data_IF_784417860740
#
_entry.id   IF_784417860740
#
_cell.length_a   1.000
_cell.length_b   1.000
_cell.length_c   1.000
_cell.angle_alpha   90.00
_cell.angle_beta   90.00
_cell.angle_gamma   90.00
#
_symmetry.space_group_name_H-M   'P 1'
#
loop_
_entity.id
_entity.type
_entity.pdbx_description
1 polymer ?
#
# COMPACT_ATOMS: atom_id res chain seq x y z
N UNK A 1 -2.56 16.92 8.50
CA UNK A 1 -2.29 16.87 9.74
C UNK A 1 -2.36 15.03 10.38
N UNK A 2 -2.00 14.73 10.61
CA UNK A 2 -2.02 12.89 11.22
C UNK A 2 -3.48 13.25 11.78
N UNK A 3 -4.32 11.91 11.72
CA UNK A 3 -5.27 12.03 12.75
C UNK A 3 -4.98 10.81 13.89
N UNK A 4 -4.50 11.31 14.78
CA UNK A 4 -3.96 10.47 16.15
C UNK A 4 -4.84 10.21 16.76
N UNK A 5 -5.16 9.33 17.73
CA UNK A 5 -6.18 9.31 18.57
C UNK A 5 -6.16 10.13 19.86
N UNK A 6 -7.56 10.77 20.33
CA UNK A 6 -7.34 11.94 21.41
C UNK A 6 -6.91 10.76 22.74
N UNK A 7 -6.85 11.11 24.08
CA UNK A 7 -6.43 11.13 24.90
C UNK A 7 -7.37 9.83 25.63
N UNK A 8 -8.91 10.41 25.53
CA UNK A 8 -10.06 9.83 25.92
C UNK A 8 -10.40 8.67 25.08
N UNK A 9 -10.09 8.71 23.55
CA UNK A 9 -10.21 7.31 22.68
C UNK A 9 -8.70 6.32 23.63
N UNK A 10 -7.79 6.81 23.48
CA UNK A 10 -6.76 5.82 24.35
C UNK A 10 -7.30 4.84 25.55
N UNK A 11 -7.78 5.84 26.15
CA UNK A 11 -8.35 5.72 27.31
C UNK A 11 -9.64 4.64 27.39
N UNK A 12 -10.77 4.62 26.75
CA UNK A 12 -11.64 3.84 26.19
C UNK A 12 -11.74 2.28 25.86
N UNK A 13 -10.29 2.43 24.57
CA UNK A 13 -9.55 1.31 24.08
C UNK A 13 -9.04 0.42 25.56
N UNK A 14 -8.16 1.00 26.12
CA UNK A 14 -7.32 0.51 27.29
C UNK A 14 -8.44 -0.19 28.35
N UNK A 15 -9.93 0.44 28.39
CA UNK A 15 -10.63 0.21 29.51
C UNK A 15 -11.28 -1.38 29.00
N UNK A 16 -12.02 -0.71 27.29
CA UNK A 16 -12.57 -2.25 26.36
C UNK A 16 -11.37 -3.35 26.82
N UNK A 17 -10.01 -3.41 26.34
CA UNK A 17 -9.19 -4.01 26.06
C UNK A 17 -9.05 -4.70 27.34
N UNK A 18 -9.47 -4.02 28.94
CA UNK A 18 -9.21 -4.68 30.23
C UNK A 18 -10.64 -5.49 30.27
N UNK A 19 -11.42 -5.10 29.81
CA UNK A 19 -12.99 -5.66 30.75
C UNK A 19 -13.58 -6.67 29.65
N UNK A 20 -12.77 -6.60 28.78
CA UNK A 20 -13.50 -7.92 27.28
C UNK A 20 -11.66 -8.46 27.02
N UNK A 21 -10.82 -8.67 28.13
CA UNK A 21 -9.40 -9.27 27.64
C UNK A 21 -9.61 -11.01 26.98
N UNK A 22 -10.56 -11.45 27.54
CA UNK A 22 -10.56 -12.95 26.83
C UNK A 22 -10.89 -13.01 25.79
N UNK A 23 -11.99 -12.45 25.39
CA UNK A 23 -12.56 -11.91 24.03
C UNK A 23 -11.47 -11.80 22.81
N UNK A 24 -10.56 -10.56 22.78
CA UNK A 24 -9.52 -10.80 22.17
C UNK A 24 -8.32 -11.38 22.54
N UNK A 25 -8.06 -11.88 23.42
CA UNK A 25 -7.02 -12.30 23.60
C UNK A 25 -6.35 -13.63 22.77
N UNK A 26 -5.26 -13.26 21.87
CA UNK A 26 -4.76 -14.46 20.83
C UNK A 26 -5.52 -15.09 20.12
N UNK A 27 -6.98 -13.34 19.69
CA UNK A 27 -8.37 -14.02 18.36
C UNK A 27 -8.54 -13.10 17.60
N UNK A 28 -8.49 -13.51 16.41
CA UNK A 28 -8.58 -12.06 15.28
C UNK A 28 -10.58 -11.76 15.14
N UNK A 29 -10.69 -10.86 15.90
CA UNK A 29 -12.19 -10.24 15.97
C UNK A 29 -12.65 -9.76 14.31
N UNK A 30 -13.59 -10.18 14.05
CA UNK A 30 -14.30 -9.85 12.38
C UNK A 30 -15.40 -8.74 12.94
N UNK A 31 -15.58 -8.19 13.06
CA UNK A 31 -17.42 -7.56 13.69
C UNK A 31 -17.84 -6.60 12.17
N UNK A 32 -19.06 -7.09 11.23
CA UNK A 32 -19.34 -6.03 10.53
C UNK A 32 -19.34 -4.73 11.06
N UNK A 33 -19.58 -3.90 12.20
CA UNK A 33 -20.35 -3.15 12.86
C UNK A 33 -18.93 -1.90 13.51
N UNK A 34 -17.75 -2.39 12.69
CA UNK A 34 -16.37 -1.63 13.22
C UNK A 34 -16.49 -0.08 13.06
N UNK A 35 -15.60 0.28 13.81
CA UNK A 35 -14.93 1.32 14.00
C UNK A 35 -13.23 1.95 14.17
N UNK A 36 -12.87 3.03 13.95
CA UNK A 36 -11.50 2.90 13.67
C UNK A 36 -11.16 2.26 15.18
N UNK A 37 -11.63 2.66 16.27
CA UNK A 37 -10.80 2.10 18.11
C UNK A 37 -11.79 0.43 18.32
N UNK A 38 -12.18 -0.27 17.46
CA UNK A 38 -12.50 -1.40 17.17
C UNK A 38 -11.35 -2.36 17.49
N UNK A 39 -11.37 -2.79 18.81
CA UNK A 39 -9.86 -4.05 18.57
C UNK A 39 -10.28 -5.06 18.12
N UNK A 40 -9.34 -5.03 17.02
CA UNK A 40 -8.88 -6.37 16.62
C UNK A 40 -8.61 -7.69 17.12
N UNK A 41 -7.37 -7.55 17.84
CA UNK A 41 -6.57 -8.71 19.22
C UNK A 41 -5.95 -7.82 19.82
N UNK A 42 -5.39 -8.64 20.69
CA UNK A 42 -4.68 -8.43 21.58
C UNK A 42 -3.52 -9.63 21.59
N UNK A 43 -1.72 -9.24 21.46
CA UNK A 43 -1.18 -10.35 21.13
C UNK A 43 -1.06 -11.16 22.78
N UNK A 44 -0.20 -12.54 21.97
CA UNK A 44 -0.36 -13.45 23.01
C UNK A 44 0.31 -13.25 24.37
N UNK A 45 1.39 -12.75 23.67
CA UNK A 45 2.52 -13.08 25.21
C UNK A 45 3.03 -11.49 25.69
N UNK A 46 2.74 -10.42 24.91
CA UNK A 46 2.73 -9.17 25.67
C UNK A 46 1.96 -8.15 26.13
N UNK A 47 0.22 -8.45 25.33
CA UNK A 47 -0.91 -7.98 25.34
C UNK A 47 -0.70 -6.61 24.81
N UNK A 48 -0.27 -6.54 23.72
CA UNK A 48 0.13 -5.32 22.48
C UNK A 48 -1.95 -5.55 21.96
N UNK A 49 -2.40 -4.04 21.72
CA UNK A 49 -4.00 -3.89 21.63
C UNK A 49 -3.42 -3.28 20.22
N UNK A 50 -4.16 -4.32 18.99
CA UNK A 50 -3.89 -4.12 17.74
C UNK A 50 -5.31 -3.78 17.37
N UNK A 51 -5.91 -1.92 17.32
CA UNK A 51 -6.69 -1.76 16.48
C UNK A 51 -7.43 -1.57 14.66
N UNK A 52 -8.52 -1.34 14.54
CA UNK A 52 -8.23 -1.55 12.96
C UNK A 52 -7.72 0.13 13.22
N UNK A 53 -8.39 1.02 13.69
CA UNK A 53 -7.11 2.59 13.41
C UNK A 53 -8.17 3.23 12.07
N UNK A 54 -7.39 3.81 11.50
CA UNK A 54 -7.09 5.31 10.17
C UNK A 54 -6.44 4.90 9.57
N UNK A 55 -6.32 5.71 8.17
CA UNK A 55 -5.04 5.85 7.38
C UNK A 55 -3.58 6.42 7.92
N UNK A 56 -3.51 6.88 9.13
CA UNK A 56 -2.44 7.32 10.16
C UNK A 56 -1.58 6.35 10.83
N UNK A 57 -2.78 5.45 11.50
CA UNK A 57 -3.33 4.64 12.93
C UNK A 57 -2.92 3.14 12.41
N UNK A 58 -3.23 2.30 13.67
CA UNK A 58 -3.32 0.93 13.81
C UNK A 58 -3.46 0.40 12.32
N UNK A 59 -4.20 -1.06 12.20
CA UNK A 59 -4.74 -2.18 11.42
C UNK A 59 -4.26 -1.35 10.16
N UNK A 60 -5.29 -0.52 9.75
CA UNK A 60 -5.60 -0.16 8.38
C UNK A 60 -4.46 0.62 7.81
N UNK A 61 -4.02 1.43 8.95
CA UNK A 61 -2.25 2.11 8.75
C UNK A 61 -1.28 1.34 8.24
N UNK A 62 -0.99 0.53 8.83
CA UNK A 62 -0.17 -0.99 8.72
C UNK A 62 -0.07 -1.84 7.09
N UNK A 63 -1.73 -1.97 7.07
CA UNK A 63 -1.62 -2.89 5.75
C UNK A 63 -1.38 -1.72 4.49
N UNK A 64 -2.18 -0.12 4.69
CA UNK A 64 -2.27 0.87 3.71
C UNK A 64 -1.09 1.22 2.96
N UNK A 65 -0.55 1.71 4.14
CA UNK A 65 1.05 2.10 4.49
C UNK A 65 2.05 0.95 4.30
N UNK A 66 2.07 0.13 4.69
CA UNK A 66 3.60 -1.00 4.50
C UNK A 66 3.31 -2.10 4.11
N UNK A 67 1.76 -2.29 3.73
CA UNK A 67 1.53 -3.85 3.15
C UNK A 67 1.88 -3.87 2.03
N UNK A 68 2.85 -5.14 0.96
CA UNK A 68 3.45 -5.67 0.33
C UNK A 68 2.30 -5.58 -0.87
N UNK A 69 1.26 -5.99 -0.86
CA UNK A 69 0.54 -5.73 -1.95
C UNK A 69 -0.46 -4.32 -1.69
N UNK A 70 0.00 -3.47 -0.64
CA UNK A 70 -0.87 -1.93 -1.01
C UNK A 70 -0.45 -1.35 -2.12
N UNK A 71 -1.16 -0.93 -3.05
CA UNK A 71 -0.74 0.08 -4.32
C UNK A 71 -1.32 1.67 -4.20
N UNK A 72 -1.75 1.99 -2.59
CA UNK A 72 -1.88 3.52 -1.94
C UNK A 72 -0.63 4.18 -2.69
N UNK A 73 -0.36 5.60 -3.22
CA UNK A 73 -0.09 6.71 -3.58
C UNK A 73 0.17 7.42 -2.18
N UNK A 74 1.44 7.63 -1.83
CA UNK A 74 1.27 8.40 -0.49
C UNK A 74 2.84 9.44 -1.09
N UNK A 75 2.06 10.95 -0.96
CA UNK A 75 2.23 12.50 -1.54
C UNK A 75 3.21 12.72 -0.12
N UNK A 76 4.42 13.66 -0.41
CA UNK A 76 5.08 13.81 0.79
C UNK A 76 5.24 15.57 -0.45
N UNK A 77 5.19 16.73 0.48
CA UNK A 77 5.47 18.20 0.18
C UNK A 77 7.27 18.09 0.46
N UNK A 78 7.30 18.68 -0.70
CA UNK A 78 9.04 18.91 -0.29
C UNK A 78 9.05 20.41 0.58
N UNK A 79 10.31 20.65 0.79
CA UNK A 79 10.67 22.45 1.32
C UNK A 79 10.65 23.45 0.24
N UNK A 80 10.41 23.19 -0.70
CA UNK A 80 9.81 23.75 -2.49
C UNK A 80 8.39 23.58 -2.46
N UNK A 81 7.85 23.13 -1.58
CA UNK A 81 6.17 23.08 -1.66
C UNK A 81 5.71 22.12 -2.92
N UNK A 82 6.48 21.47 -3.23
CA UNK A 82 6.43 20.36 -4.37
C UNK A 82 6.12 18.77 -3.99
N UNK A 83 4.91 18.31 -4.65
CA UNK A 83 4.67 16.92 -4.26
C UNK A 83 5.26 16.10 -4.79
N UNK A 84 6.18 15.07 -4.22
CA UNK A 84 6.42 13.82 -4.89
C UNK A 84 6.12 12.84 -4.25
N UNK A 85 5.99 11.68 -4.27
CA UNK A 85 5.61 9.93 -4.11
C UNK A 85 6.65 10.03 -2.84
N UNK A 86 6.20 9.07 -2.37
CA UNK A 86 6.87 8.65 -0.78
C UNK A 86 6.82 7.40 -1.16
N UNK A 87 8.06 7.05 -0.33
CA UNK A 87 8.38 5.37 -0.81
C UNK A 87 8.01 4.43 0.71
N UNK A 88 6.97 4.22 1.27
CA UNK A 88 7.47 3.98 2.82
C UNK A 88 7.92 2.45 2.40
N UNK A 89 8.70 1.79 3.82
CA UNK A 89 9.22 0.79 3.69
C UNK A 89 8.18 -0.44 3.46
N UNK A 90 7.85 -1.03 2.67
CA UNK A 90 6.78 -3.01 2.51
C UNK A 90 7.54 -3.99 3.43
N UNK A 91 6.47 -4.52 4.03
CA UNK A 91 6.66 -5.76 4.86
C UNK A 91 7.27 -7.00 3.76
N UNK A 92 7.25 -8.08 4.08
CA UNK A 92 7.92 -9.01 3.59
C UNK A 92 6.38 -9.85 2.23
N UNK A 93 6.76 -10.13 0.74
CA UNK A 93 5.68 -10.71 0.35
C UNK A 93 5.00 -11.90 1.09
N UNK A 94 5.43 -12.57 1.57
CA UNK A 94 4.82 -13.58 2.38
C UNK A 94 4.30 -13.68 3.40
N UNK A 95 3.98 -12.84 4.10
CA UNK A 95 3.46 -12.40 5.56
C UNK A 95 1.91 -12.21 5.43
N UNK A 96 1.17 -12.67 6.04
CA UNK A 96 0.18 -12.84 5.87
C UNK A 96 -0.84 -11.28 7.26
N UNK A 97 -1.07 -11.12 6.63
CA UNK A 97 -1.43 -9.45 7.50
C UNK A 97 -2.75 -9.85 9.09
N UNK A 98 -2.24 -9.11 10.03
CA UNK A 98 -2.87 -9.30 11.69
C UNK A 98 -1.55 -10.63 11.98
N UNK A 99 -1.80 -11.84 11.47
CA UNK A 99 -1.23 -12.98 12.09
C UNK A 99 0.61 -12.55 12.29
N UNK A 100 1.03 -12.03 11.23
CA UNK A 100 2.66 -12.02 11.41
C UNK A 100 3.14 -10.74 12.27
N UNK A 101 2.19 -9.48 11.79
CA UNK A 101 2.29 -8.16 12.44
C UNK A 101 2.20 -8.22 13.81
N UNK A 102 1.19 -9.06 14.53
CA UNK A 102 0.98 -9.41 15.67
C UNK A 102 2.38 -10.15 16.69
N UNK A 103 2.90 -10.96 15.95
CA UNK A 103 3.42 -11.54 16.23
C UNK A 103 5.21 -11.41 16.20
N UNK A 104 5.31 -10.19 15.03
CA UNK A 104 6.52 -9.53 15.03
C UNK A 104 6.38 -8.35 16.37
N UNK A 105 5.36 -7.69 16.42
CA UNK A 105 5.03 -6.68 17.49
C UNK A 105 5.24 -7.22 19.32
N UNK A 106 4.80 -8.84 19.16
CA UNK A 106 5.00 -9.51 20.18
C UNK A 106 6.47 -9.46 20.90
N UNK A 107 7.28 -10.39 19.51
CA UNK A 107 8.77 -10.22 19.36
C UNK A 107 9.79 -9.51 20.07
N UNK A 108 8.69 -7.99 19.81
CA UNK A 108 10.11 -6.87 19.54
C UNK A 108 9.58 -6.35 20.99
N UNK A 109 8.38 -5.98 21.55
CA UNK A 109 7.59 -5.00 22.39
C UNK A 109 8.93 -6.28 23.99
N UNK A 110 10.35 -5.33 23.85
CA UNK A 110 10.86 -5.52 25.11
C UNK A 110 11.30 -4.26 25.50
N UNK A 111 11.78 -3.99 26.90
CA UNK A 111 12.14 -3.19 27.29
C UNK A 111 13.67 -2.83 26.73
N UNK A 112 14.72 -3.59 26.34
CA UNK A 112 15.83 -3.81 25.79
C UNK A 112 15.82 -3.25 24.79
N UNK A 113 14.53 -3.16 23.74
CA UNK A 113 14.38 -2.92 22.57
C UNK A 113 13.91 -1.69 22.37
N UNK A 114 13.52 -0.84 23.50
CA UNK A 114 13.04 0.59 23.66
C UNK A 114 13.87 1.53 23.31
N UNK A 115 14.02 2.25 21.99
CA UNK A 115 14.40 3.06 22.01
C UNK A 115 14.20 4.38 22.01
N UNK A 116 14.96 4.82 23.15
CA UNK A 116 14.43 6.42 23.52
C UNK A 116 15.10 7.43 22.70
N UNK A 117 16.06 7.30 22.36
CA UNK A 117 16.95 8.53 21.56
C UNK A 117 16.75 8.64 20.13
N UNK A 118 16.20 7.65 19.24
CA UNK A 118 15.80 7.80 18.01
C UNK A 118 14.29 7.81 17.99
N UNK A 119 13.61 8.61 18.54
CA UNK A 119 11.94 8.86 19.01
C UNK A 119 11.51 10.40 18.64
N UNK A 120 11.19 10.34 17.19
CA UNK A 120 10.85 11.64 16.49
C UNK A 120 10.15 13.00 17.73
N UNK A 121 9.03 12.05 18.51
CA UNK A 121 7.95 12.50 18.86
C UNK A 121 7.53 11.51 20.13
N UNK A 122 8.62 11.84 21.06
CA UNK A 122 8.69 11.13 22.95
C UNK A 122 7.62 10.92 23.90
N UNK A 123 6.97 12.25 23.42
CA UNK A 123 5.75 12.58 24.62
C UNK A 123 4.56 11.72 23.65
N UNK A 124 4.66 11.46 22.40
CA UNK A 124 3.08 11.38 21.57
C UNK A 124 3.16 9.32 21.91
N UNK A 125 4.38 8.90 21.22
CA UNK A 125 4.70 7.50 21.45
C UNK A 125 5.85 7.03 22.27
N UNK A 126 6.09 5.80 22.56
CA UNK A 126 7.11 4.95 22.42
C UNK A 126 7.55 3.90 21.20
N UNK A 127 8.70 4.00 20.64
CA UNK A 127 9.40 3.53 20.15
C UNK A 127 10.60 2.14 20.14
N UNK A 128 10.09 0.97 19.80
CA UNK A 128 10.90 -0.10 19.87
C UNK A 128 11.56 -0.44 18.68
N UNK A 129 12.73 -0.95 18.85
CA UNK A 129 13.54 -1.59 17.70
C UNK A 129 14.43 -3.03 17.66
N UNK A 130 13.77 -3.61 16.88
CA UNK A 130 13.96 -5.55 17.09
C UNK A 130 13.80 -6.19 15.83
N UNK A 131 15.07 -7.22 15.83
CA UNK A 131 14.86 -7.90 14.96
C UNK A 131 13.75 -9.22 15.29
N UNK A 132 13.08 -9.68 14.13
CA UNK A 132 11.87 -10.74 14.47
C UNK A 132 13.05 -12.05 13.06
N UNK A 133 12.95 -13.12 13.52
CA UNK A 133 13.34 -14.42 13.05
C UNK A 133 12.16 -15.00 12.53
N UNK A 134 11.54 -14.95 11.21
CA UNK A 134 10.30 -15.95 10.90
C UNK A 134 10.92 -17.50 10.49
N UNK A 135 9.70 -18.11 10.26
CA UNK A 135 9.89 -19.81 10.40
C UNK A 135 10.70 -20.16 9.44
N UNK A 136 10.62 -19.37 8.76
CA UNK A 136 11.69 -19.53 7.20
C UNK A 136 13.68 -19.43 7.15
N UNK A 137 13.42 -18.97 8.47
CA UNK A 137 15.13 -19.28 8.92
C UNK A 137 15.68 -17.50 8.37
N UNK A 138 14.80 -16.77 7.94
CA UNK A 138 14.89 -14.92 7.54
C UNK A 138 14.84 -14.24 8.54
N UNK A 139 15.71 -13.36 8.73
CA UNK A 139 15.56 -12.17 10.03
C UNK A 139 15.48 -11.15 9.13
N UNK A 140 14.34 -10.10 9.91
CA UNK A 140 14.34 -8.57 9.23
C UNK A 140 14.29 -7.70 10.27
N UNK A 141 14.82 -6.76 10.60
CA UNK A 141 14.84 -5.84 11.80
C UNK A 141 13.29 -4.80 11.22
N UNK A 142 12.62 -4.33 12.62
CA UNK A 142 11.69 -3.27 12.12
C UNK A 142 11.56 -2.63 13.37
N UNK A 143 10.98 -1.13 13.11
CA UNK A 143 10.38 -0.81 14.21
C UNK A 143 9.00 -0.73 14.32
N UNK A 144 8.84 -0.66 16.07
CA UNK A 144 7.38 -0.98 16.67
C UNK A 144 7.22 1.03 17.30
N UNK A 145 5.96 1.37 16.97
CA UNK A 145 5.81 2.11 17.78
C UNK A 145 4.25 2.22 18.25
N UNK A 146 3.94 3.02 19.70
CA UNK A 146 2.87 2.73 20.61
C UNK A 146 2.49 3.88 20.98
N UNK A 147 1.34 4.14 21.14
CA UNK A 147 1.02 5.28 22.06
C UNK A 147 1.61 5.02 23.17
N UNK A 148 2.53 6.60 23.85
CA UNK A 148 2.71 6.49 24.91
C UNK A 148 2.66 6.34 26.33
N UNK A 149 2.97 4.99 27.00
CA UNK A 149 3.08 4.39 28.31
C UNK A 149 1.80 4.18 27.68
N UNK A 150 1.03 3.18 26.92
CA UNK A 150 0.07 1.89 26.69
C UNK A 150 0.97 1.23 25.85
N UNK A 151 -0.09 -0.25 25.64
CA UNK A 151 0.17 -0.95 24.81
C UNK A 151 -0.53 -1.39 23.66
N UNK A 152 -1.02 0.13 23.07
CA UNK A 152 -2.02 0.47 22.09
C UNK A 152 -0.97 0.50 20.64
N UNK A 153 -0.47 -0.16 19.94
CA UNK A 153 -0.18 0.09 18.37
C UNK A 153 -0.05 1.10 17.74
N UNK A 154 0.28 2.22 17.43
CA UNK A 154 0.07 3.50 16.65
C UNK A 154 0.20 2.57 14.35
N UNK A 155 1.42 2.34 14.82
CA UNK A 155 2.06 1.68 13.85
C UNK A 155 3.44 0.68 14.13
N UNK A 156 3.71 0.01 12.79
CA UNK A 156 4.80 -0.74 12.88
C UNK A 156 5.82 -0.94 11.39
N UNK A 157 6.99 -0.81 11.25
CA UNK A 157 7.48 -0.82 10.13
C UNK A 157 9.15 -1.66 9.63
N UNK A 158 9.30 -2.12 8.12
CA UNK A 158 10.70 -3.02 8.47
C UNK A 158 11.60 -1.49 8.18
N UNK A 159 12.88 -1.51 8.97
CA UNK A 159 13.74 -0.47 8.86
C UNK A 159 14.70 -0.43 7.55
N UNK A 160 14.21 -1.44 6.49
CA UNK A 160 14.85 -1.68 5.22
C UNK A 160 13.72 -1.29 4.25
N UNK A 161 14.30 -0.83 3.29
CA UNK A 161 12.82 -0.53 1.62
C UNK A 161 13.31 -1.71 1.17
N UNK A 162 13.38 -3.16 1.50
CA UNK A 162 14.21 -4.56 0.58
C UNK A 162 13.08 -5.16 -0.48
N UNK A 163 11.56 -4.64 -0.08
CA UNK A 163 10.87 -5.20 -0.90
C UNK A 163 10.24 -4.21 -1.55
N UNK A 164 10.47 -2.92 -1.91
CA UNK A 164 9.91 -1.87 -2.16
C UNK A 164 9.81 -2.12 -3.72
N UNK A 165 9.59 -1.41 -5.03
CA UNK A 165 9.58 -1.15 -6.11
C UNK A 165 10.43 0.02 -6.25
N UNK A 166 11.53 0.11 -6.98
CA UNK A 166 12.02 1.37 -7.55
C UNK A 166 11.12 2.56 -8.08
N UNK A 167 10.87 3.43 -8.08
CA UNK A 167 10.34 4.55 -8.30
C UNK A 167 11.19 5.38 -9.06
N UNK A 168 10.87 4.92 -10.55
CA UNK A 168 11.61 5.55 -12.00
C UNK A 168 10.66 6.87 -12.24
N UNK A 169 9.16 7.02 -11.96
CA UNK A 169 8.83 8.08 -12.56
C UNK A 169 7.52 8.49 -11.64
N UNK A 170 8.02 9.91 -11.69
CA UNK A 170 7.23 10.81 -10.78
C UNK A 170 5.34 10.67 -10.10
N UNK A 171 4.81 10.14 -11.39
CA UNK A 171 3.37 9.92 -10.87
C UNK A 171 3.63 8.38 -10.56
N UNK A 172 2.31 8.36 -9.43
CA UNK A 172 2.00 6.87 -8.68
C UNK A 172 1.59 6.18 -9.68
N UNK A 173 1.66 4.51 -9.85
CA UNK A 173 0.82 3.58 -10.68
C UNK A 173 -0.13 3.93 -9.73
N UNK A 174 -1.54 3.43 -10.26
CA UNK A 174 -2.67 3.67 -9.51
C UNK A 174 -3.43 1.66 -9.40
N UNK A 175 -4.72 1.81 -9.73
CA UNK A 175 -5.33 0.56 -9.70
C UNK A 175 -5.42 -0.24 -11.54
N UNK A 176 -4.74 -1.42 -11.50
CA UNK A 176 -5.30 -1.84 -13.29
C UNK A 176 -6.44 -2.53 -12.99
N UNK A 177 -6.90 -1.89 -14.18
CA UNK A 177 -8.48 -2.17 -14.39
C UNK A 177 -8.70 -2.72 -15.69
N UNK A 178 -9.62 -3.18 -15.93
CA UNK A 178 -9.95 -3.72 -17.32
C UNK A 178 -11.41 -3.36 -17.94
N UNK A 179 -11.78 -3.27 -19.19
CA UNK A 179 -12.85 -2.78 -20.20
C UNK A 179 -12.95 -3.69 -20.85
N UNK A 180 -14.49 -4.10 -20.99
CA UNK A 180 -14.58 -4.74 -22.43
C UNK A 180 -15.79 -4.39 -22.96
N UNK A 181 -15.46 -3.96 -24.17
CA UNK A 181 -16.50 -3.33 -24.98
C UNK A 181 -16.95 -4.39 -26.00
N UNK A 182 -18.45 -5.28 -25.83
CA UNK A 182 -18.54 -5.64 -27.70
C UNK A 182 -19.68 -5.27 -27.60
N UNK A 183 -19.55 -4.60 -29.32
CA UNK A 183 -20.54 -4.18 -30.47
C UNK A 183 -19.94 -4.46 -31.64
N UNK A 184 -21.27 -4.73 -32.54
CA UNK A 184 -20.60 -5.12 -34.12
C UNK A 184 -19.74 -4.42 -34.58
N UNK A 185 -20.00 -3.08 -33.97
CA UNK A 185 -18.97 -1.69 -34.59
C UNK A 185 -17.57 -1.51 -34.15
N UNK A 186 -17.69 -2.09 -33.02
CA UNK A 186 -16.09 -1.77 -32.05
C UNK A 186 -16.55 -2.54 -30.86
N UNK A 187 -15.70 -3.85 -31.22
CA UNK A 187 -14.67 -4.63 -29.93
C UNK A 187 -13.73 -4.90 -29.70
N UNK A 188 -13.45 -4.50 -27.97
CA UNK A 188 -12.86 -4.46 -27.48
C UNK A 188 -12.11 -4.84 -26.55
N UNK A 189 -11.24 -5.19 -26.03
CA UNK A 189 -10.70 -5.67 -24.20
C UNK A 189 -9.36 -4.38 -24.13
N UNK A 190 -9.89 -3.54 -22.96
CA UNK A 190 -8.85 -3.22 -22.53
C UNK A 190 -7.75 -3.25 -20.73
N UNK A 191 -6.85 -2.95 -21.30
CA UNK A 191 -6.04 -3.29 -19.85
C UNK A 191 -5.67 -1.94 -19.58
N UNK A 192 -5.59 -1.36 -18.42
CA UNK A 192 -5.18 0.00 -18.50
C UNK A 192 -4.68 0.38 -17.00
N UNK A 193 -3.22 0.63 -17.04
CA UNK A 193 -2.26 0.50 -15.50
C UNK A 193 -2.31 2.34 -16.09
N UNK A 194 -3.13 2.51 -14.60
CA UNK A 194 -3.46 4.41 -14.34
C UNK A 194 -1.81 5.26 -14.09
N UNK A 195 -1.40 6.25 -14.32
CA UNK A 195 -0.11 6.67 -13.17
C UNK A 195 -0.65 7.81 -13.01
N UNK A 196 -1.46 8.37 -11.67
CA UNK A 196 -1.96 9.53 -11.35
C UNK A 196 -0.70 10.22 -10.38
N UNK A 197 -1.24 11.66 -10.28
CA UNK A 197 -0.58 12.60 -9.53
C UNK A 197 -1.35 12.62 -8.07
N UNK A 198 -1.25 13.54 -7.08
CA UNK A 198 -1.52 13.68 -5.88
C UNK A 198 -3.30 14.16 -5.85
N UNK A 199 -3.82 14.41 -6.66
CA UNK A 199 -4.87 14.80 -6.43
C UNK A 199 -5.90 13.61 -7.69
N UNK A 200 -5.47 11.86 -7.39
CA UNK A 200 -6.26 11.09 -7.72
C UNK A 200 -5.93 11.09 -9.73
N UNK A 201 -5.83 12.17 -10.18
CA UNK A 201 -5.79 12.30 -11.46
C UNK A 201 -4.73 11.67 -12.78
N UNK A 202 -5.30 10.82 -13.57
CA UNK A 202 -4.93 10.11 -13.93
C UNK A 202 -4.10 11.12 -15.04
N UNK A 203 -2.75 11.06 -15.56
CA UNK A 203 -1.93 12.24 -16.11
C UNK A 203 -1.10 11.45 -17.79
N UNK A 204 -1.02 9.88 -17.18
CA UNK A 204 -0.52 8.99 -17.84
C UNK A 204 -1.15 7.38 -18.22
N UNK A 205 -1.35 6.92 -18.69
CA UNK A 205 -1.66 5.15 -18.59
C UNK A 205 -1.05 4.31 -20.23
N UNK A 206 -0.62 3.05 -19.36
CA UNK A 206 -0.37 2.18 -20.19
C UNK A 206 -1.96 1.64 -20.46
N UNK A 207 -1.81 1.24 -21.87
CA UNK A 207 -3.50 0.92 -22.23
C UNK A 207 -2.63 0.00 -23.05
N UNK A 208 -2.90 -1.55 -23.15
CA UNK A 208 -3.14 -2.92 -23.83
C UNK A 208 -4.77 -2.96 -24.30
N UNK A 209 -4.56 -2.96 -25.74
CA UNK A 209 -5.77 -2.65 -26.05
C UNK A 209 -6.22 -3.77 -27.15
N UNK A 210 -6.99 -5.37 -26.86
CA UNK A 210 -6.86 -6.18 -27.86
C UNK A 210 -8.11 -5.82 -28.62
N UNK A 211 -7.74 -5.41 -29.55
CA UNK A 211 -8.99 -5.55 -31.02
C UNK A 211 -9.92 -6.82 -31.90
N UNK A 212 -10.79 -7.21 -31.30
CA UNK A 212 -11.15 -8.21 -31.82
C UNK A 212 -11.67 -8.69 -33.15
N UNK A 213 -11.98 -7.61 -33.63
CA UNK A 213 -12.61 -7.44 -35.32
C UNK A 213 -11.34 -7.78 -36.31
N UNK A 214 -9.72 -6.51 -35.30
CA UNK A 214 -8.76 -6.65 -36.39
C UNK A 214 -7.87 -8.11 -36.12
N UNK A 215 -8.06 -8.73 -34.93
CA UNK A 215 -7.51 -9.82 -34.06
C UNK A 215 -5.88 -9.70 -33.96
N UNK A 216 -5.60 -8.15 -33.46
CA UNK A 216 -4.72 -7.36 -33.24
C UNK A 216 -5.01 -6.70 -31.50
N UNK A 217 -3.77 -7.00 -31.03
CA UNK A 217 -3.45 -6.30 -29.93
C UNK A 217 -2.14 -5.22 -29.73
N UNK A 218 -2.75 -3.99 -29.43
CA UNK A 218 -2.09 -3.44 -29.37
C UNK A 218 -1.55 -2.49 -27.80
N UNK A 219 -0.07 -2.20 -28.02
CA UNK A 219 0.53 -1.43 -26.67
C UNK A 219 0.58 0.11 -27.06
N UNK A 220 0.17 1.27 -26.23
CA UNK A 220 -0.13 2.36 -25.96
C UNK A 220 0.21 2.82 -24.85
N UNK A 221 1.01 3.81 -24.70
CA UNK A 221 1.32 5.01 -23.73
C UNK A 221 0.20 5.99 -24.22
N UNK A 222 -0.72 6.54 -23.63
CA UNK A 222 -1.57 7.49 -23.27
C UNK A 222 -1.25 8.79 -22.12
N UNK A 223 -1.35 9.47 -22.91
CA UNK A 223 -0.96 11.10 -21.83
C UNK A 223 -2.37 11.61 -22.17
N UNK A 224 -2.43 11.98 -20.59
CA UNK A 224 -3.80 12.48 -20.42
C UNK A 224 -4.13 14.28 -19.72
N UNK A 225 -5.08 15.28 -20.22
CA UNK A 225 -4.85 16.15 -19.96
C UNK A 225 -5.19 16.85 -18.18
N UNK A 226 -5.26 17.78 -18.11
CA UNK A 226 -5.99 18.24 -16.04
C UNK A 226 -7.15 17.30 -15.95
N UNK A 227 -7.89 17.03 -16.81
CA UNK A 227 -8.94 16.75 -16.14
C UNK A 227 -9.26 14.62 -16.23
N UNK A 228 -8.19 14.42 -16.51
CA UNK A 228 -7.64 12.79 -17.08
C UNK A 228 -8.39 12.21 -18.30
N UNK A 229 -8.75 12.63 -19.36
CA UNK A 229 -8.94 12.24 -20.12
C UNK A 229 -7.95 12.06 -21.23
N UNK A 230 -7.95 11.11 -21.96
CA UNK A 230 -7.13 10.47 -23.30
C UNK A 230 -6.96 11.57 -23.67
N UNK A 231 -5.56 12.19 -24.02
CA UNK A 231 -5.29 13.66 -25.23
C UNK A 231 -4.33 13.14 -26.30
N UNK A 232 -3.26 12.18 -26.20
CA UNK A 232 -2.42 12.17 -26.84
C UNK A 232 -1.71 10.08 -26.95
N UNK A 233 -2.01 9.43 -28.19
CA UNK A 233 -1.48 8.42 -27.88
C UNK A 233 -0.36 8.08 -28.40
N UNK A 234 0.72 7.37 -28.00
CA UNK A 234 1.84 6.67 -28.49
C UNK A 234 2.19 5.25 -28.48
N UNK A 235 1.79 4.80 -30.05
CA UNK A 235 1.39 3.39 -30.38
C UNK A 235 3.27 3.24 -29.97
N UNK A 236 3.28 1.75 -28.92
CA UNK A 236 4.47 0.79 -28.80
C UNK A 236 5.16 -0.19 -29.49
N UNK A 237 3.75 -0.80 -29.78
CA UNK A 237 3.76 -1.91 -30.92
C UNK A 237 2.47 -2.96 -30.57
N UNK A 238 2.57 -3.74 -31.64
CA UNK A 238 1.54 -4.99 -32.04
C UNK A 238 1.53 -5.79 -31.93
N UNK A 239 0.51 -6.60 -31.66
CA UNK A 239 0.40 -8.08 -32.36
C UNK A 239 -0.51 -8.88 -32.50
N UNK A 240 -0.42 -10.24 -33.64
CA UNK A 240 -1.71 -10.43 -33.72
C UNK A 240 -2.23 -11.68 -32.79
N UNK A 241 -3.60 -12.03 -32.72
CA UNK A 241 -3.66 -12.97 -31.97
C UNK A 241 -4.79 -13.99 -32.59
N UNK A 242 -5.06 -15.17 -32.56
CA UNK A 242 -6.19 -15.84 -33.03
C UNK A 242 -7.51 -15.92 -32.66
N UNK A 243 -7.25 -16.08 -31.08
CA UNK A 243 -8.04 -16.29 -30.50
C UNK A 243 -8.93 -15.37 -29.34
N UNK A 244 -10.29 -15.47 -29.47
CA UNK A 244 -11.09 -14.44 -28.52
C UNK A 244 -10.40 -14.42 -27.16
N UNK A 245 -9.69 -13.68 -26.06
CA UNK A 245 -9.19 -14.19 -25.18
C UNK A 245 -9.09 -12.40 -24.21
N UNK A 246 -10.34 -12.52 -23.15
CA UNK A 246 -10.01 -11.37 -22.33
C UNK A 246 -8.98 -11.76 -21.49
N UNK A 247 -8.79 -10.00 -20.91
CA UNK A 247 -7.61 -10.39 -19.85
C UNK A 247 -8.55 -10.65 -18.30
N UNK A 248 -7.56 -12.00 -18.44
CA UNK A 248 -7.95 -12.25 -17.17
C UNK A 248 -7.82 -11.92 -15.30
N UNK A 249 -8.05 -12.41 -14.27
CA UNK A 249 -7.38 -11.60 -12.73
C UNK A 249 -5.78 -11.99 -12.92
N UNK A 250 -5.43 -13.21 -13.27
CA UNK A 250 -3.70 -13.27 -13.27
C UNK A 250 -3.02 -12.23 -13.79
N UNK A 251 -3.58 -11.74 -15.45
CA UNK A 251 -2.83 -10.91 -16.54
C UNK A 251 -3.00 -9.25 -15.44
N UNK A 252 -4.37 -8.99 -14.86
CA UNK A 252 -4.55 -7.77 -14.41
C UNK A 252 -3.37 -8.42 -12.74
N UNK A 253 -3.25 -9.24 -11.86
CA UNK A 253 -2.28 -9.16 -10.79
C UNK A 253 -0.77 -8.98 -11.64
N UNK A 254 -0.74 -9.56 -12.87
CA UNK A 254 1.01 -9.45 -13.03
C UNK A 254 1.01 -7.96 -13.28
N UNK A 255 0.13 -7.08 -14.21
CA UNK A 255 0.29 -5.84 -14.21
C UNK A 255 0.46 -4.98 -13.37
N UNK A 256 -0.09 -5.12 -11.99
CA UNK A 256 -0.81 -4.83 -10.58
C UNK A 256 0.84 -4.71 -10.49
N UNK A 257 1.45 -6.07 -10.48
CA UNK A 257 2.55 -6.28 -9.26
C UNK A 257 4.21 -6.21 -10.36
N UNK A 258 4.14 -6.33 -11.63
CA UNK A 258 4.70 -5.90 -12.44
C UNK A 258 5.77 -5.17 -11.98
N UNK A 259 7.53 -4.97 -12.24
CA UNK A 259 8.21 -3.76 -12.53
C UNK A 259 7.64 -3.26 -14.34
N UNK A 260 7.45 -2.02 -14.38
CA UNK A 260 6.93 -1.28 -15.86
C UNK A 260 7.90 -0.39 -15.60
N UNK A 261 9.09 -0.39 -15.12
CA UNK A 261 10.21 0.24 -15.61
C UNK A 261 10.90 0.65 -16.63
N UNK A 262 10.78 -0.05 -17.91
CA UNK A 262 11.18 0.51 -19.31
C UNK A 262 10.31 1.00 -19.85
N UNK A 263 8.50 1.26 -19.48
CA UNK A 263 7.73 1.59 -20.14
C UNK A 263 7.54 3.33 -19.37
N UNK A 264 8.11 3.18 -17.86
CA UNK A 264 7.62 4.33 -16.97
C UNK A 264 9.10 5.17 -17.71
N UNK A 265 9.88 4.79 -17.84
CA UNK A 265 11.80 5.60 -18.62
C UNK A 265 11.21 6.10 -20.63
N UNK A 266 10.18 5.45 -20.69
CA UNK A 266 9.45 5.97 -21.92
C UNK A 266 8.41 7.22 -21.79
N UNK A 267 7.47 7.09 -20.80
CA UNK A 267 6.81 8.22 -20.19
C UNK A 267 7.54 9.45 -20.10
N UNK A 268 9.04 8.75 -18.61
CA UNK A 268 9.62 10.39 -18.33
C UNK A 268 10.48 11.05 -20.10
N UNK A 269 10.92 10.08 -21.04
CA UNK A 269 11.18 10.50 -21.81
C UNK A 269 10.21 11.87 -22.95
N UNK A 270 9.23 11.40 -23.19
CA UNK A 270 8.07 12.19 -23.73
C UNK A 270 7.95 13.25 -22.94
N UNK A 271 7.69 13.21 -21.33
CA UNK A 271 7.82 14.09 -20.69
C UNK A 271 8.77 15.65 -20.92
N UNK A 272 10.07 14.70 -20.77
CA UNK A 272 11.81 16.01 -21.20
C UNK A 272 11.30 16.59 -22.77
N UNK A 273 10.64 15.75 -23.45
CA UNK A 273 11.27 16.24 -24.75
C UNK A 273 9.59 17.88 -24.86
N UNK A 274 8.85 17.88 -23.93
CA UNK A 274 7.94 19.05 -23.84
C UNK A 274 8.51 19.85 -23.03
N UNK A 275 9.62 20.46 -22.54
CA UNK A 275 10.36 20.97 -21.74
C UNK A 275 11.31 21.67 -22.47
#
# INVERSE_FOLDING_TARGET
MEKLFSKEELDEIQKNAADNFEYYWNVVVIDGQSNEKTIKTISKHKHLVFVIGNTDTGFNHLNDRHGYFSFQNFWIQNNEMKFKLDNPSKFHPKMMPIIDYVKIADAIFCHENKNVTKNHSPDLFDKYTGVHLFEEGFQEKYHLITYKDTKIVHTMFPDKKKYNKKVRFKYGKGIVTTKLKYTPADSYNDLLVPYENKDKITVYSILIRKFYNEKVERFIIQQHDSEGNPETHYILGERDFENFESFNRETLNLFQTADLGELEDIMAQIEKSKK
#
